data_IF_792669333160
#
_entry.id   IF_792669333160
#
_cell.length_a   1.000
_cell.length_b   1.000
_cell.length_c   1.000
_cell.angle_alpha   90.00
_cell.angle_beta   90.00
_cell.angle_gamma   90.00
#
_symmetry.space_group_name_H-M   'P 1'
#
loop_
_entity.id
_entity.type
_entity.pdbx_description
1 polymer ?
#
# COMPACT_ATOMS: atom_id res chain seq x y z
N UNK A 1 -24.33 9.61 -1.27
CA UNK A 1 -23.56 8.88 -1.78
C UNK A 1 -22.19 8.75 -1.37
N UNK A 2 -22.08 7.37 -1.02
CA UNK A 2 -21.23 6.93 0.13
C UNK A 2 -19.56 7.42 -0.89
N UNK A 3 -18.47 7.73 -0.17
CA UNK A 3 -17.28 7.88 -0.52
C UNK A 3 -16.40 6.54 -0.63
N UNK A 4 -15.72 6.57 -1.78
CA UNK A 4 -14.76 5.17 -2.23
C UNK A 4 -13.81 5.34 -1.08
N UNK A 5 -13.59 4.02 -0.44
CA UNK A 5 -11.59 4.40 0.04
C UNK A 5 -10.74 4.38 -0.33
N UNK A 6 -10.70 4.13 -1.31
CA UNK A 6 -9.42 4.89 -2.21
C UNK A 6 -9.74 6.18 -2.41
N UNK A 7 -10.35 7.03 -2.40
CA UNK A 7 -10.62 8.44 -2.74
C UNK A 7 -10.54 9.06 -1.34
N UNK A 8 -10.65 8.22 0.02
CA UNK A 8 -10.37 8.86 1.30
C UNK A 8 -9.02 8.69 1.71
N UNK A 9 -8.40 7.59 1.24
CA UNK A 9 -7.38 7.58 1.28
C UNK A 9 -6.03 8.27 0.56
N UNK A 10 -6.53 8.45 -0.26
CA UNK A 10 -5.61 9.92 -1.22
C UNK A 10 -6.17 11.14 -0.60
N UNK A 11 -7.37 11.03 0.29
CA UNK A 11 -7.37 12.93 0.29
C UNK A 11 -6.85 13.04 1.71
N UNK A 12 -6.43 11.90 3.09
CA UNK A 12 -5.98 11.78 4.32
C UNK A 12 -4.70 12.03 3.74
N UNK A 13 -3.83 11.34 2.55
CA UNK A 13 -2.47 11.26 2.70
C UNK A 13 -2.26 12.45 2.11
N UNK A 14 -2.78 13.43 0.97
CA UNK A 14 -2.48 14.58 0.97
C UNK A 14 -2.98 15.79 1.75
N UNK A 15 -3.50 15.46 3.14
CA UNK A 15 -3.58 16.49 4.02
C UNK A 15 -2.20 16.09 5.05
N UNK A 16 -2.07 15.01 5.31
CA UNK A 16 -0.73 14.92 6.03
C UNK A 16 0.48 15.04 5.54
N UNK A 17 0.49 15.14 4.07
CA UNK A 17 1.60 15.79 3.57
C UNK A 17 2.12 17.25 3.13
N UNK A 18 0.94 17.81 2.76
CA UNK A 18 0.91 18.82 1.74
C UNK A 18 -0.14 19.98 2.88
N UNK A 19 -0.74 19.73 4.56
CA UNK A 19 -1.37 20.58 4.65
C UNK A 19 -0.97 20.91 6.17
N UNK A 20 -0.89 22.12 6.62
CA UNK A 20 -0.32 22.61 7.80
C UNK A 20 -1.88 22.55 8.76
N UNK A 21 -1.46 21.87 9.84
CA UNK A 21 -2.72 21.51 11.00
C UNK A 21 -2.10 21.19 12.40
N UNK A 22 -2.84 21.38 13.21
CA UNK A 22 -2.53 21.01 14.46
C UNK A 22 -3.94 20.09 15.07
N UNK A 23 -3.36 19.47 16.14
CA UNK A 23 -4.45 18.70 16.90
C UNK A 23 -4.91 19.47 18.19
N UNK A 24 -6.24 19.67 18.42
CA UNK A 24 -7.65 20.27 19.25
C UNK A 24 -8.21 19.81 19.27
N UNK A 25 -8.23 19.25 20.81
CA UNK A 25 -9.48 18.41 21.61
C UNK A 25 -10.46 19.23 22.33
N UNK A 26 -10.33 20.96 21.96
CA UNK A 26 -11.05 21.85 22.53
C UNK A 26 -12.62 21.85 22.27
N UNK A 27 -12.73 21.23 21.59
CA UNK A 27 -14.41 21.86 21.17
C UNK A 27 -15.41 20.53 21.33
N UNK A 28 -16.11 20.62 21.64
CA UNK A 28 -17.53 20.61 22.30
C UNK A 28 -17.51 19.31 21.29
N UNK A 29 -17.43 18.57 20.21
CA UNK A 29 -17.88 18.02 19.35
C UNK A 29 -16.82 17.17 18.13
N UNK A 30 -15.64 17.38 18.96
CA UNK A 30 -14.60 16.46 18.71
C UNK A 30 -14.57 16.87 17.12
N UNK A 31 -14.15 18.13 16.45
CA UNK A 31 -14.32 18.66 15.17
C UNK A 31 -13.18 18.82 14.66
N UNK A 32 -13.87 18.70 13.21
CA UNK A 32 -12.21 19.70 11.96
C UNK A 32 -12.85 20.53 11.62
N UNK A 33 -12.05 21.85 11.78
CA UNK A 33 -12.12 23.25 11.39
C UNK A 33 -11.12 23.63 10.75
N UNK A 34 -11.60 24.25 9.75
CA UNK A 34 -10.69 25.25 8.66
C UNK A 34 -10.27 26.31 9.07
N UNK A 35 -9.33 26.89 9.31
CA UNK A 35 -8.38 27.83 9.64
C UNK A 35 -8.25 29.22 8.32
N UNK A 36 -7.71 30.13 8.82
CA UNK A 36 -7.09 30.99 7.21
C UNK A 36 -6.39 30.31 6.92
N UNK A 37 -5.83 30.51 5.27
CA UNK A 37 -5.00 29.74 4.42
C UNK A 37 -5.38 27.95 4.63
N UNK A 38 -6.57 27.76 4.93
CA UNK A 38 -6.26 25.87 4.69
C UNK A 38 -5.93 25.26 6.10
N UNK A 39 -5.37 25.63 7.12
CA UNK A 39 -4.68 25.07 8.12
C UNK A 39 -5.74 24.51 8.76
N UNK A 40 -5.59 23.64 9.51
CA UNK A 40 -6.97 22.31 9.72
C UNK A 40 -6.43 22.08 11.06
N UNK A 41 -7.39 22.27 12.23
CA UNK A 41 -7.64 21.73 13.45
C UNK A 41 -8.47 20.50 13.56
N UNK A 42 -7.81 20.25 14.44
CA UNK A 42 -8.82 18.24 14.53
C UNK A 42 -8.28 17.96 15.76
N UNK A 43 -8.98 17.17 16.02
CA UNK A 43 -8.48 15.60 17.41
C UNK A 43 -8.43 14.34 16.34
N UNK A 44 -7.67 13.60 17.26
CA UNK A 44 -8.16 12.10 16.11
C UNK A 44 -9.45 11.68 15.72
N UNK A 45 -10.60 11.57 15.80
CA UNK A 45 -12.00 11.56 16.08
C UNK A 45 -12.29 12.69 15.30
N UNK A 46 -12.16 14.14 14.97
CA UNK A 46 -12.46 14.94 14.73
C UNK A 46 -12.19 15.15 13.48
N UNK A 47 -10.57 14.22 12.75
CA UNK A 47 -10.60 13.82 11.73
C UNK A 47 -11.14 13.15 10.85
N UNK A 48 -11.37 11.78 11.55
CA UNK A 48 -12.03 10.93 10.74
C UNK A 48 -13.89 11.07 10.67
N UNK A 49 -14.39 11.99 11.61
CA UNK A 49 -15.59 12.74 11.21
C UNK A 49 -15.82 13.73 10.36
N UNK A 50 -14.88 14.32 10.15
CA UNK A 50 -14.49 15.75 9.19
C UNK A 50 -14.79 15.33 7.80
N UNK A 51 -13.51 13.86 7.77
CA UNK A 51 -13.14 13.91 6.51
C UNK A 51 -14.23 12.84 5.34
N UNK A 52 -15.56 12.52 6.61
CA UNK A 52 -16.69 11.95 6.08
C UNK A 52 -17.40 12.40 6.07
N UNK A 53 -17.92 13.55 6.88
CA UNK A 53 -18.81 14.76 6.39
C UNK A 53 -19.16 15.43 5.37
N UNK A 54 -17.82 15.54 5.19
CA UNK A 54 -17.01 16.65 4.30
C UNK A 54 -16.14 16.22 3.11
N UNK A 55 -16.14 15.08 3.00
CA UNK A 55 -15.28 14.58 1.52
C UNK A 55 -14.06 15.33 0.83
N UNK A 56 -14.69 16.61 0.18
CA UNK A 56 -14.10 18.03 0.17
C UNK A 56 -13.28 18.81 0.72
N UNK A 57 -13.21 18.52 2.27
CA UNK A 57 -12.62 19.12 3.19
C UNK A 57 -10.98 19.45 2.98
N UNK A 58 -10.21 18.84 2.40
CA UNK A 58 -8.77 18.49 1.88
C UNK A 58 -8.91 19.89 0.86
N UNK A 59 -9.80 20.41 0.21
CA UNK A 59 -9.75 21.39 -1.18
C UNK A 59 -9.69 22.44 -0.27
N UNK A 60 -10.24 22.91 0.86
CA UNK A 60 -10.66 23.76 1.35
C UNK A 60 -9.72 24.94 2.17
N UNK A 61 -9.64 26.20 2.12
CA UNK A 61 -8.42 26.88 1.80
C UNK A 61 -8.80 28.61 2.53
N UNK A 62 -10.51 28.71 2.78
CA UNK A 62 -11.09 29.42 3.68
C UNK A 62 -11.64 28.81 4.84
N UNK A 63 -11.68 29.92 5.94
CA UNK A 63 -11.99 29.61 7.11
C UNK A 63 -13.27 29.22 7.10
N UNK A 64 -13.75 27.98 8.09
CA UNK A 64 -15.04 27.76 7.75
C UNK A 64 -15.45 27.20 9.24
N UNK A 65 -16.87 27.38 9.51
CA UNK A 65 -17.23 26.90 10.70
C UNK A 65 -16.93 25.28 11.28
N UNK A 66 -17.59 25.26 11.92
CA UNK A 66 -17.29 23.43 12.46
C UNK A 66 -17.94 22.64 11.31
N UNK A 67 -16.96 21.74 10.57
CA UNK A 67 -17.54 20.55 9.63
C UNK A 67 -18.59 19.24 10.08
N UNK A 68 -18.12 18.96 11.67
CA UNK A 68 -19.10 17.60 11.74
C UNK A 68 -20.52 18.58 12.50
N UNK A 69 -21.56 18.42 11.77
CA UNK A 69 -22.53 18.66 11.82
C UNK A 69 -23.56 17.13 12.53
N UNK A 70 -23.81 17.25 13.76
CA UNK A 70 -24.52 16.04 14.86
C UNK A 70 -25.80 15.71 13.48
N UNK A 71 -25.76 14.84 13.18
CA UNK A 71 -26.91 14.38 12.82
C UNK A 71 -26.81 14.24 10.91
N UNK A 72 -25.91 14.58 10.38
CA UNK A 72 -25.88 14.62 8.84
C UNK A 72 -25.19 13.56 8.41
N UNK A 73 -24.09 12.87 8.33
CA UNK A 73 -23.56 12.19 8.02
C UNK A 73 -23.26 11.01 8.68
N UNK A 74 -21.82 11.44 9.50
CA UNK A 74 -21.80 10.59 11.05
C UNK A 74 -22.10 10.89 12.51
N UNK A 75 -22.38 10.51 13.25
CA UNK A 75 -22.66 10.74 14.15
C UNK A 75 -21.71 11.39 15.02
N UNK A 76 -21.88 12.45 16.26
CA UNK A 76 -20.87 12.72 17.00
C UNK A 76 -20.81 11.44 18.06
N UNK A 77 -19.71 10.64 17.42
CA UNK A 77 -19.69 9.67 18.45
C UNK A 77 -17.90 9.46 19.12
N UNK A 78 -17.74 8.90 19.88
CA UNK A 78 -16.41 8.67 20.43
C UNK A 78 -15.63 7.52 19.41
N UNK A 79 -14.57 7.44 19.61
CA UNK A 79 -13.97 6.71 18.79
C UNK A 79 -14.10 4.76 19.33
N UNK A 80 -14.37 4.53 20.55
CA UNK A 80 -15.48 3.45 20.65
C UNK A 80 -17.08 3.62 20.07
N UNK A 81 -17.29 4.74 20.24
CA UNK A 81 -18.34 4.91 19.07
C UNK A 81 -18.39 4.42 18.06
N UNK A 82 -17.93 5.17 16.74
CA UNK A 82 -17.21 4.88 15.53
C UNK A 82 -17.24 3.37 15.50
N UNK A 83 -16.22 2.59 16.20
CA UNK A 83 -15.76 1.42 16.19
C UNK A 83 -16.77 0.27 16.28
N UNK A 84 -18.00 0.53 16.89
CA UNK A 84 -19.27 -0.07 17.05
C UNK A 84 -20.36 0.57 16.29
N UNK A 85 -19.95 1.52 15.21
CA UNK A 85 -20.55 1.26 14.03
C UNK A 85 -19.63 0.66 12.64
N UNK A 86 -18.63 0.06 13.02
CA UNK A 86 -17.90 -0.68 12.10
C UNK A 86 -18.53 -2.22 11.57
N UNK A 87 -18.66 -2.87 10.36
CA UNK A 87 -18.62 -4.20 9.92
C UNK A 87 -17.17 -4.78 9.76
N UNK A 88 -17.50 -6.03 10.22
CA UNK A 88 -15.73 -6.66 10.23
C UNK A 88 -14.93 -6.30 11.32
N UNK A 89 -15.15 -6.07 12.38
CA UNK A 89 -14.48 -5.50 13.38
C UNK A 89 -13.38 -6.42 13.85
N UNK A 90 -11.80 -6.43 13.95
CA UNK A 90 -10.76 -7.48 13.99
C UNK A 90 -10.19 -6.88 14.92
N UNK A 91 -9.43 -7.42 15.37
CA UNK A 91 -7.66 -7.52 16.33
C UNK A 91 -6.46 -8.03 15.56
N UNK A 92 -7.08 -8.55 14.35
CA UNK A 92 -5.88 -9.23 13.72
C UNK A 92 -5.66 -8.61 12.36
N UNK A 93 -4.29 -7.27 12.18
CA UNK A 93 -4.56 -6.80 11.03
C UNK A 93 -3.53 -7.21 9.80
N UNK A 94 -3.88 -8.39 9.54
CA UNK A 94 -3.06 -9.50 8.15
C UNK A 94 -4.28 -8.54 7.01
N UNK A 95 -5.85 -8.58 7.27
CA UNK A 95 -6.01 -8.64 6.11
C UNK A 95 -6.83 -7.42 6.19
N UNK A 96 -6.39 -6.08 7.01
CA UNK A 96 -6.80 -4.85 7.10
C UNK A 96 -6.68 -3.84 5.71
N UNK A 97 -7.95 -3.51 4.70
CA UNK A 97 -8.14 -2.95 3.60
C UNK A 97 -8.10 -1.40 3.68
N UNK A 98 -7.24 -0.53 2.86
CA UNK A 98 -7.31 0.95 2.59
C UNK A 98 -9.10 1.48 3.56
N UNK A 99 -9.12 2.53 3.59
CA UNK A 99 -10.09 3.30 4.28
C UNK A 99 -10.41 2.76 5.15
N UNK A 100 -10.29 1.57 6.41
CA UNK A 100 -10.78 0.76 7.17
C UNK A 100 -10.30 1.91 8.78
N UNK A 101 -11.12 2.04 9.55
CA UNK A 101 -11.04 2.61 11.04
C UNK A 101 -10.06 1.64 11.42
N UNK A 102 -9.30 2.98 12.28
CA UNK A 102 -8.17 2.45 13.41
C UNK A 102 -8.43 2.70 14.57
N UNK A 103 -8.60 1.55 15.38
CA UNK A 103 -9.00 2.07 17.21
C UNK A 103 -7.64 1.48 17.98
N UNK A 104 -7.33 2.60 18.86
CA UNK A 104 -7.00 1.92 20.47
C UNK A 104 -7.55 3.08 21.19
N UNK A 105 -8.00 2.31 22.89
CA UNK A 105 -8.13 3.31 23.65
C UNK A 105 -7.85 4.81 23.77
N UNK A 106 -8.83 5.38 23.75
CA UNK A 106 -8.41 7.35 23.23
C UNK A 106 -7.67 7.55 21.74
N UNK A 107 -7.76 6.45 20.85
CA UNK A 107 -6.87 7.36 19.43
C UNK A 107 -7.54 6.38 18.66
N UNK A 108 -7.31 7.36 17.31
CA UNK A 108 -8.20 6.72 16.35
C UNK A 108 -7.77 7.58 15.09
N UNK A 109 -7.54 6.48 13.79
CA UNK A 109 -7.02 6.87 12.59
C UNK A 109 -7.36 5.83 11.53
N UNK A 110 -6.92 5.95 10.40
CA UNK A 110 -7.27 5.65 8.91
C UNK A 110 -6.59 4.91 8.39
N UNK A 111 -6.71 3.29 7.93
CA UNK A 111 -5.48 2.75 7.85
C UNK A 111 -5.35 3.18 6.00
N UNK A 112 -4.29 3.68 5.67
CA UNK A 112 -4.56 3.99 3.92
C UNK A 112 -3.67 3.23 2.83
N UNK A 113 -3.31 2.16 3.36
CA UNK A 113 -2.44 1.58 2.92
C UNK A 113 -1.38 2.31 2.65
N UNK A 114 -0.27 1.37 2.08
CA UNK A 114 1.40 1.76 1.64
C UNK A 114 1.56 3.06 0.78
N UNK A 115 2.37 4.36 1.67
CA UNK A 115 2.43 5.56 0.58
C UNK A 115 4.09 5.86 1.55
N UNK A 116 4.83 6.97 0.63
CA UNK A 116 5.99 7.38 1.42
C UNK A 116 5.85 8.90 1.63
N UNK A 117 6.33 9.13 3.29
CA UNK A 117 6.00 10.17 3.51
C UNK A 117 7.24 10.95 4.66
N UNK A 118 7.82 12.17 4.71
CA UNK A 118 9.09 12.65 5.50
C UNK A 118 10.17 11.48 5.20
N UNK A 119 10.67 10.69 4.25
CA UNK A 119 11.43 9.97 4.11
C UNK A 119 11.67 8.63 4.91
N UNK A 120 9.92 8.03 5.12
CA UNK A 120 9.85 6.79 5.74
C UNK A 120 8.50 5.99 4.71
N UNK A 121 8.45 4.90 4.71
CA UNK A 121 6.80 3.95 4.44
C UNK A 121 5.89 4.53 5.68
N UNK A 122 4.77 4.91 5.09
CA UNK A 122 3.84 5.00 6.11
C UNK A 122 1.90 4.38 5.63
N UNK A 123 1.86 4.28 6.17
CA UNK A 123 0.30 3.38 6.04
C UNK A 123 -0.71 3.96 6.72
N UNK A 124 -0.90 4.61 7.52
CA UNK A 124 -1.81 4.83 8.64
C UNK A 124 -1.91 6.46 8.44
N UNK A 125 -2.98 7.03 8.41
CA UNK A 125 -3.37 8.53 8.81
C UNK A 125 -4.04 9.06 10.02
N UNK A 126 -3.19 9.63 10.82
CA UNK A 126 -4.29 9.81 12.00
C UNK A 126 -3.80 11.57 12.49
N UNK A 127 -4.64 12.02 13.26
CA UNK A 127 -4.39 13.30 14.01
C UNK A 127 -3.76 13.40 15.32
N UNK A 128 -2.66 14.00 16.00
CA UNK A 128 -2.27 13.34 17.06
C UNK A 128 -1.07 14.40 17.44
N UNK A 129 -0.68 14.30 18.69
CA UNK A 129 0.10 14.77 19.60
C UNK A 129 1.28 13.67 19.46
N UNK A 130 1.12 12.61 19.28
CA UNK A 130 2.26 11.38 19.42
C UNK A 130 3.37 11.95 18.09
N UNK A 131 4.86 11.31 18.23
CA UNK A 131 5.96 11.81 17.66
C UNK A 131 6.75 12.71 17.38
N UNK A 132 6.24 13.47 18.89
CA UNK A 132 6.78 15.18 18.47
C UNK A 132 5.99 16.14 17.17
N UNK A 133 4.74 15.28 16.61
CA UNK A 133 3.95 16.07 15.53
C UNK A 133 2.71 16.75 16.36
N UNK A 134 2.00 17.62 16.08
CA UNK A 134 0.86 18.33 16.56
C UNK A 134 0.11 18.77 15.39
N UNK A 135 -0.72 17.75 15.31
CA UNK A 135 -1.69 17.60 13.96
C UNK A 135 -1.99 16.08 13.34
N UNK A 136 -2.18 16.80 12.16
CA UNK A 136 -2.58 15.23 11.24
C UNK A 136 -1.51 14.82 10.59
N UNK A 137 -0.67 14.04 10.62
CA UNK A 137 0.59 13.23 10.70
C UNK A 137 0.28 11.62 9.99
N UNK A 138 1.48 10.97 9.74
CA UNK A 138 1.17 9.22 9.12
C UNK A 138 2.11 8.74 10.10
N UNK A 139 1.69 7.57 10.42
CA UNK A 139 2.41 6.24 11.31
C UNK A 139 2.76 5.19 10.40
N UNK A 140 3.30 4.12 10.57
CA UNK A 140 3.19 2.56 10.31
C UNK A 140 2.61 1.76 11.27
N UNK A 141 1.77 0.77 10.32
CA UNK A 141 0.86 0.26 11.11
C UNK A 141 1.69 -1.53 10.54
N UNK A 142 2.33 -2.19 11.77
CA UNK A 142 2.68 -3.71 11.25
C UNK A 142 1.38 -4.43 11.06
N UNK A 143 1.15 -4.85 10.09
CA UNK A 143 0.17 -5.70 9.92
C UNK A 143 0.22 -6.82 10.57
N UNK A 144 1.26 -7.63 10.76
CA UNK A 144 1.56 -8.72 11.54
C UNK A 144 1.19 -8.81 12.87
N UNK A 145 1.80 -7.78 14.06
CA UNK A 145 1.62 -7.33 15.07
C UNK A 145 0.44 -6.07 15.64
N UNK A 146 0.07 -5.44 15.06
CA UNK A 146 -0.43 -4.55 15.11
C UNK A 146 -0.13 -2.71 15.76
N UNK A 147 1.12 -3.13 15.54
CA UNK A 147 1.84 -2.29 16.40
C UNK A 147 1.90 -0.54 15.20
N UNK A 148 2.31 0.41 16.29
CA UNK A 148 2.48 1.46 15.82
C UNK A 148 3.76 2.33 15.79
N UNK A 149 4.22 2.41 14.89
CA UNK A 149 5.64 3.09 14.68
C UNK A 149 5.88 4.72 13.92
N UNK A 150 6.29 5.48 14.96
CA UNK A 150 7.00 6.96 13.73
C UNK A 150 7.53 6.94 12.58
N UNK A 151 7.31 6.97 11.79
CA UNK A 151 7.47 7.32 10.22
C UNK A 151 8.85 7.88 9.95
N UNK A 152 9.01 8.86 10.67
CA UNK A 152 10.73 9.57 11.12
C UNK A 152 11.50 8.94 11.94
N UNK A 153 11.78 7.54 12.79
CA UNK A 153 12.64 7.30 13.22
C UNK A 153 12.33 5.56 13.35
N UNK A 154 11.11 5.31 13.08
CA UNK A 154 11.06 3.87 13.70
C UNK A 154 10.82 3.46 15.05
N UNK A 155 10.77 4.44 16.39
CA UNK A 155 10.04 4.17 17.34
C UNK A 155 8.60 3.76 17.41
N UNK A 156 8.73 2.67 18.28
CA UNK A 156 7.39 1.92 18.67
C UNK A 156 6.96 2.86 19.35
N UNK A 157 5.53 3.09 19.21
CA UNK A 157 3.99 3.82 19.70
C UNK A 157 2.99 2.52 20.83
N UNK A 158 2.12 3.28 21.13
CA UNK A 158 0.83 2.44 21.63
C UNK A 158 0.53 1.40 20.34
N UNK A 159 0.22 0.11 20.35
CA UNK A 159 -0.30 -0.75 19.60
C UNK A 159 -1.87 -0.47 19.04
N UNK A 160 -2.47 -0.62 17.24
CA UNK A 160 -3.57 -0.38 17.25
C UNK A 160 -4.43 -1.69 17.80
N UNK A 161 -5.38 -1.63 18.57
CA UNK A 161 -6.22 -2.58 18.83
C UNK A 161 -7.25 -3.52 18.34
N UNK A 162 -7.76 -2.56 17.15
CA UNK A 162 -8.49 -3.08 16.48
C UNK A 162 -8.97 -2.38 14.97
N UNK A 163 -9.23 -3.16 14.13
CA UNK A 163 -9.82 -2.09 12.66
C UNK A 163 -10.96 -2.52 12.47
N UNK A 164 -12.06 -1.66 11.81
CA UNK A 164 -12.94 -2.04 10.86
C UNK A 164 -13.59 -1.33 10.20
N UNK A 165 -14.63 -1.52 9.13
CA UNK A 165 -15.17 -0.90 7.55
C UNK A 165 -16.17 0.11 8.41
N UNK A 166 -16.03 1.64 8.38
CA UNK A 166 -16.89 2.26 8.12
C UNK A 166 -18.12 2.42 6.70
N UNK A 167 -18.64 0.49 6.84
CA UNK A 167 -19.55 0.32 5.56
C UNK A 167 -20.95 1.24 5.19
N UNK A 168 -21.28 1.98 6.23
CA UNK A 168 -22.60 2.68 6.20
C UNK A 168 -22.33 4.00 5.02
N UNK A 169 -20.70 4.69 5.50
CA UNK A 169 -20.29 6.05 4.83
C UNK A 169 -19.44 5.63 3.72
N UNK A 170 -18.54 4.41 3.91
CA UNK A 170 -17.55 4.47 2.76
C UNK A 170 -17.63 2.80 1.95
N UNK A 171 -17.22 3.26 0.89
CA UNK A 171 -17.51 1.98 0.10
C UNK A 171 -16.10 1.61 -0.33
N UNK A 172 -16.35 0.26 0.30
CA UNK A 172 -15.29 -0.88 0.22
C UNK A 172 -15.37 -1.26 -1.10
N UNK A 173 -14.94 -1.14 -2.11
CA UNK A 173 -14.88 -1.46 -3.36
C UNK A 173 -14.48 -3.01 -2.91
N UNK A 174 -15.02 -4.08 -3.00
CA UNK A 174 -14.09 -5.51 -3.33
C UNK A 174 -13.59 -5.46 -3.93
N UNK A 175 -13.32 -4.10 -4.74
CA UNK A 175 -11.91 -4.16 -6.39
C UNK A 175 -10.68 -5.10 -4.98
N UNK A 176 -10.55 -6.20 -5.07
CA UNK A 176 -9.72 -6.49 -5.05
C UNK A 176 -8.15 -6.40 -5.32
N UNK A 177 -7.67 -5.49 -4.05
CA UNK A 177 -6.69 -4.68 -4.42
C UNK A 177 -5.88 -5.81 -4.96
N UNK A 178 -4.93 -5.58 -6.27
CA UNK A 178 -4.80 -6.66 -6.70
C UNK A 178 -2.94 -6.90 -6.62
N UNK A 179 -1.94 -7.18 -6.99
CA UNK A 179 -0.81 -7.09 -6.79
C UNK A 179 -0.44 -6.11 -7.51
N UNK A 180 0.66 -4.87 -6.51
CA UNK A 180 1.26 -3.80 -6.54
C UNK A 180 2.37 -4.43 -6.89
N UNK A 181 3.20 -3.52 -8.10
CA UNK A 181 4.46 -4.40 -8.08
C UNK A 181 5.37 -3.20 -9.59
N UNK A 182 6.79 -3.25 -9.26
CA UNK A 182 7.31 -2.66 -10.38
C UNK A 182 8.82 -2.83 -10.58
N UNK A 183 9.48 -2.43 -11.38
CA UNK A 183 10.75 -3.22 -12.09
C UNK A 183 11.72 -1.78 -11.66
N UNK A 184 12.75 -1.90 -12.01
CA UNK A 184 13.85 -1.42 -12.05
C UNK A 184 14.67 -1.24 -13.62
N UNK A 185 14.44 -0.02 -14.22
CA UNK A 185 14.96 -0.09 -15.66
C UNK A 185 16.32 -0.07 -15.96
N UNK A 186 17.05 -0.70 -16.67
CA UNK A 186 18.15 -0.61 -16.92
C UNK A 186 18.79 0.14 -17.35
N UNK A 187 18.29 0.97 -18.36
CA UNK A 187 18.69 2.02 -19.22
C UNK A 187 18.62 3.40 -18.66
N UNK A 188 17.20 3.98 -18.27
CA UNK A 188 16.63 4.83 -17.33
C UNK A 188 17.67 4.93 -15.80
N UNK A 189 18.04 3.63 -15.43
CA UNK A 189 18.19 3.66 -14.34
C UNK A 189 17.85 4.01 -12.85
N UNK A 190 15.97 3.62 -13.09
CA UNK A 190 15.37 4.17 -11.75
C UNK A 190 14.24 2.99 -12.11
N UNK A 191 13.58 3.15 -10.75
CA UNK A 191 12.47 2.05 -10.21
C UNK A 191 11.35 3.01 -11.25
N UNK A 192 10.73 2.02 -12.10
CA UNK A 192 9.42 2.50 -13.12
C UNK A 192 8.20 2.38 -11.76
N UNK A 193 7.53 3.36 -12.42
CA UNK A 193 5.96 3.69 -11.34
C UNK A 193 5.11 2.19 -11.34
N UNK A 194 4.13 2.19 -10.07
CA UNK A 194 3.68 1.24 -9.95
C UNK A 194 2.95 0.58 -10.38
N UNK A 195 2.51 -0.45 -10.91
CA UNK A 195 1.26 -1.00 -11.61
C UNK A 195 0.76 -1.77 -10.43
N UNK A 196 -0.70 -2.04 -10.66
CA UNK A 196 -1.55 -2.67 -10.09
C UNK A 196 -2.20 -3.89 -10.88
N UNK A 197 -1.99 -5.22 -10.54
CA UNK A 197 -2.77 -6.02 -11.19
C UNK A 197 -2.12 -6.50 -12.84
N UNK A 198 -3.22 -6.53 -13.75
CA UNK A 198 -3.12 -6.44 -14.88
C UNK A 198 -3.78 -4.89 -16.17
N UNK A 199 -3.86 -4.16 -14.88
CA UNK A 199 -4.05 -2.35 -15.35
C UNK A 199 -3.02 -2.16 -16.24
N UNK A 200 -1.82 -2.16 -16.14
CA UNK A 200 -0.58 -2.37 -17.30
C UNK A 200 0.14 -3.07 -17.19
N UNK A 201 1.42 -2.99 -17.55
CA UNK A 201 2.64 -4.17 -17.27
C UNK A 201 3.88 -3.23 -16.44
N UNK A 202 4.73 -3.75 -15.92
CA UNK A 202 6.04 -3.46 -15.40
C UNK A 202 6.98 -3.24 -16.64
N UNK A 203 7.38 -2.21 -17.20
CA UNK A 203 8.83 -2.53 -17.68
C UNK A 203 8.69 -1.55 -19.32
N UNK A 204 9.23 -1.22 -19.87
CA UNK A 204 9.95 -0.42 -21.15
C UNK A 204 10.28 -1.36 -22.31
N UNK A 205 9.40 -1.59 -22.86
CA UNK A 205 9.72 -2.77 -24.18
C UNK A 205 11.05 -2.03 -24.83
N UNK A 206 12.26 -3.15 -25.25
CA UNK A 206 13.55 -2.88 -25.44
C UNK A 206 14.48 -2.59 -24.72
N UNK A 207 14.27 -2.52 -23.55
CA UNK A 207 15.20 -2.27 -21.87
C UNK A 207 15.11 -3.26 -21.03
N UNK A 208 16.27 -3.62 -20.58
CA UNK A 208 16.35 -4.60 -19.72
C UNK A 208 15.19 -4.58 -18.60
N UNK A 209 14.82 -5.46 -17.54
CA UNK A 209 14.55 -5.44 -16.08
C UNK A 209 15.29 -5.74 -15.44
N UNK A 210 16.18 -5.32 -14.61
CA UNK A 210 16.90 -6.10 -13.33
C UNK A 210 16.59 -5.87 -12.01
N UNK A 211 16.00 -5.74 -11.75
CA UNK A 211 15.06 -5.79 -10.60
C UNK A 211 13.79 -5.76 -9.90
N UNK A 212 13.20 -6.21 -9.15
CA UNK A 212 11.33 -6.39 -9.21
C UNK A 212 11.32 -6.29 -7.89
N UNK A 213 10.16 -5.70 -7.65
CA UNK A 213 9.68 -5.09 -6.06
C UNK A 213 8.20 -5.32 -6.48
N UNK A 214 7.21 -6.40 -5.58
CA UNK A 214 6.04 -6.73 -5.61
C UNK A 214 5.53 -6.95 -4.04
N UNK A 215 4.39 -6.29 -3.63
CA UNK A 215 3.26 -6.54 -2.51
C UNK A 215 2.17 -6.65 -2.76
N UNK A 216 1.47 -7.24 -2.35
CA UNK A 216 -0.06 -7.37 -2.22
C UNK A 216 -0.54 -7.74 -0.75
N UNK A 217 -1.90 -6.32 -0.35
CA UNK A 217 -1.90 -6.61 1.06
C UNK A 217 -3.00 -7.34 1.79
N UNK A 218 -3.39 -8.22 0.85
CA UNK A 218 -3.93 -9.50 1.11
C UNK A 218 -3.27 -10.80 2.04
N UNK A 219 -1.79 -10.49 1.45
CA UNK A 219 -1.30 -11.81 2.12
C UNK A 219 0.30 -11.51 1.85
N UNK A 220 1.23 -12.27 2.16
CA UNK A 220 2.52 -12.35 1.76
C UNK A 220 2.89 -12.44 0.36
N UNK A 221 3.94 -11.94 -0.39
CA UNK A 221 4.61 -12.74 -1.16
C UNK A 221 6.00 -12.72 -1.37
N UNK A 222 6.12 -14.39 -1.57
CA UNK A 222 7.91 -14.19 -1.78
C UNK A 222 8.33 -14.53 -3.02
N UNK A 223 9.17 -14.21 -3.94
CA UNK A 223 9.93 -14.46 -5.25
C UNK A 223 11.03 -14.04 -5.22
N UNK A 224 11.69 -14.77 -6.09
CA UNK A 224 13.18 -14.74 -6.85
C UNK A 224 13.29 -14.34 -8.01
N UNK A 225 14.16 -13.88 -8.27
CA UNK A 225 14.56 -14.13 -9.98
C UNK A 225 15.91 -14.71 -10.23
N UNK A 226 16.32 -15.36 -11.69
CA UNK A 226 17.15 -15.62 -12.11
C UNK A 226 17.71 -14.46 -12.98
N UNK A 227 19.13 -14.37 -13.23
CA UNK A 227 19.94 -13.30 -13.75
C UNK A 227 20.46 -13.45 -14.70
N UNK A 228 20.09 -12.89 -16.02
CA UNK A 228 21.30 -13.36 -17.21
C UNK A 228 22.49 -12.46 -17.40
N UNK A 229 23.76 -12.93 -17.72
CA UNK A 229 25.01 -11.87 -17.55
C UNK A 229 25.53 -12.00 -19.25
N UNK A 230 24.89 -12.03 -20.53
CA UNK A 230 24.84 -11.78 -21.66
C UNK A 230 25.78 -12.71 -22.21
N UNK A 231 27.04 -12.28 -22.95
CA UNK A 231 27.68 -13.15 -23.68
C UNK A 231 28.84 -13.81 -22.84
N UNK A 232 28.80 -12.98 -21.43
CA UNK A 232 30.27 -13.84 -20.34
C UNK A 232 29.43 -14.80 -19.96
N UNK A 233 27.74 -14.98 -20.06
CA UNK A 233 27.52 -15.79 -19.01
C UNK A 233 27.46 -17.52 -19.28
N UNK A 234 28.15 -17.57 -20.35
CA UNK A 234 28.85 -19.52 -20.90
C UNK A 234 30.09 -19.66 -20.06
N UNK A 235 31.19 -18.45 -19.44
CA UNK A 235 32.49 -18.44 -19.04
C UNK A 235 32.33 -18.35 -18.10
N UNK A 236 31.10 -18.15 -17.15
CA UNK A 236 31.33 -18.04 -15.61
C UNK A 236 30.35 -18.88 -14.50
N UNK A 237 29.69 -19.71 -15.70
CA UNK A 237 28.78 -21.07 -15.09
C UNK A 237 28.16 -20.83 -13.84
N UNK A 238 27.66 -19.27 -13.64
CA UNK A 238 27.29 -18.95 -12.36
C UNK A 238 25.94 -18.14 -12.61
N UNK A 239 25.29 -18.60 -13.25
CA UNK A 239 23.50 -18.20 -13.59
C UNK A 239 22.84 -19.23 -12.31
N UNK A 240 22.09 -18.97 -11.41
CA UNK A 240 21.84 -19.07 -10.18
C UNK A 240 20.59 -18.07 -10.19
N UNK A 241 19.22 -18.83 -9.29
CA UNK A 241 18.26 -18.45 -8.80
C UNK A 241 19.14 -17.27 -8.16
N UNK A 242 18.39 -15.99 -7.38
CA UNK A 242 18.81 -15.04 -6.38
C UNK A 242 18.08 -15.89 -4.92
N UNK A 243 18.36 -14.90 -3.82
CA UNK A 243 17.76 -15.28 -2.60
C UNK A 243 16.37 -15.14 -2.95
N UNK A 244 14.87 -15.85 -1.85
CA UNK A 244 14.02 -15.52 -1.83
C UNK A 244 13.99 -13.57 -1.35
N UNK A 245 13.04 -13.38 -1.79
CA UNK A 245 12.35 -12.04 -0.96
C UNK A 245 11.21 -12.20 -0.74
N UNK A 246 10.69 -11.07 0.32
CA UNK A 246 9.64 -10.74 1.27
C UNK A 246 9.16 -9.75 0.88
N UNK A 247 7.86 -9.57 -0.09
CA UNK A 247 7.12 -8.45 0.02
C UNK A 247 8.04 -6.92 -0.72
N UNK A 248 7.95 -5.69 -0.13
CA UNK A 248 8.25 -4.59 -0.94
C UNK A 248 9.48 -4.34 0.40
N UNK A 249 10.20 -4.98 1.69
CA UNK A 249 11.24 -4.96 2.64
C UNK A 249 12.06 -5.06 1.79
N UNK A 250 12.21 -5.68 0.71
CA UNK A 250 13.56 -6.01 -0.53
C UNK A 250 12.81 -6.06 -1.75
N UNK A 251 14.04 -6.01 -2.81
CA UNK A 251 13.73 -6.27 -4.28
C UNK A 251 14.34 -7.31 -4.47
N UNK A 252 13.96 -8.21 -5.35
CA UNK A 252 14.74 -9.49 -6.11
C UNK A 252 15.38 -8.85 -7.68
N UNK A 253 17.06 -9.05 -7.55
CA UNK A 253 17.35 -8.34 -8.98
C UNK A 253 19.12 -7.93 -8.25
N UNK A 254 19.59 -7.49 -9.30
CA UNK A 254 20.88 -6.76 -8.97
C UNK A 254 20.97 -5.98 -10.29
N UNK A 255 20.82 -4.61 -10.08
CA UNK A 255 21.53 -3.77 -10.99
C UNK A 255 22.67 -3.94 -11.75
N UNK A 256 21.95 -3.85 -13.00
CA UNK A 256 23.16 -4.10 -13.86
C UNK A 256 23.90 -5.36 -14.88
N UNK A 257 22.38 -6.09 -14.21
CA UNK A 257 22.17 -7.66 -14.29
C UNK A 257 20.70 -8.15 -14.69
N UNK A 258 20.75 -8.12 -15.95
CA UNK A 258 19.36 -8.59 -16.62
C UNK A 258 18.61 -9.55 -16.07
N UNK A 259 17.37 -9.77 -15.82
CA UNK A 259 16.67 -10.73 -14.93
C UNK A 259 15.94 -11.39 -16.73
N UNK A 260 16.31 -13.08 -16.29
CA UNK A 260 15.83 -13.76 -17.69
C UNK A 260 14.98 -15.01 -16.97
N UNK A 261 14.26 -15.09 -16.00
CA UNK A 261 13.58 -15.40 -15.39
C UNK A 261 12.96 -15.11 -13.85
N UNK A 262 11.87 -15.20 -13.83
CA UNK A 262 11.14 -14.58 -12.66
C UNK A 262 9.95 -15.87 -11.86
N UNK A 263 10.14 -15.89 -10.63
CA UNK A 263 8.78 -16.60 -10.05
C UNK A 263 8.11 -15.75 -9.12
N UNK A 264 7.16 -16.03 -8.41
CA UNK A 264 6.95 -15.72 -7.35
C UNK A 264 5.28 -16.48 -6.97
N UNK A 265 5.14 -16.30 -5.35
CA UNK A 265 4.21 -17.14 -4.59
C UNK A 265 3.56 -16.38 -3.58
N UNK A 266 2.36 -16.44 -3.37
CA UNK A 266 1.41 -16.29 -2.56
C UNK A 266 1.59 -16.81 -1.30
N UNK A 267 1.66 -16.67 0.01
CA UNK A 267 1.47 -17.32 1.87
C UNK A 267 0.45 -17.41 2.01
N UNK A 268 -0.65 -17.23 1.20
CA UNK A 268 -2.00 -17.67 1.67
C UNK A 268 -2.58 -18.86 0.75
N UNK A 269 -3.28 -19.50 1.56
CA UNK A 269 -4.42 -20.50 1.14
C UNK A 269 -5.37 -19.90 0.00
N UNK A 270 -6.21 -18.49 0.61
CA UNK A 270 -7.10 -18.03 0.23
C UNK A 270 -6.99 -17.46 -1.07
N UNK A 271 -5.78 -17.32 -1.76
CA UNK A 271 -5.33 -16.61 -2.91
C UNK A 271 -4.28 -16.96 -3.62
N UNK A 272 -4.15 -17.02 -4.98
CA UNK A 272 -3.27 -17.83 -5.61
C UNK A 272 -2.50 -15.88 -6.38
N UNK A 273 -1.20 -16.06 -7.01
CA UNK A 273 -0.54 -15.28 -8.16
C UNK A 273 -0.40 -16.09 -9.35
N UNK A 274 -1.04 -15.13 -10.09
CA UNK A 274 -0.48 -15.53 -11.79
C UNK A 274 0.57 -14.86 -12.14
N UNK A 275 1.31 -15.05 -13.10
CA UNK A 275 2.63 -13.97 -13.47
C UNK A 275 3.04 -14.52 -14.64
N UNK A 276 3.47 -13.75 -15.84
CA UNK A 276 3.75 -13.61 -17.33
C UNK A 276 5.32 -12.41 -16.94
N UNK A 277 6.02 -12.78 -18.16
CA UNK A 277 7.24 -12.17 -18.43
C UNK A 277 6.89 -11.88 -19.94
N UNK A 278 7.37 -10.49 -20.50
CA UNK A 278 7.93 -10.34 -22.36
C UNK A 278 9.37 -10.60 -22.52
N UNK A 279 9.28 -11.36 -23.65
CA UNK A 279 10.59 -11.49 -24.23
C UNK A 279 11.45 -10.81 -24.81
N UNK A 280 12.61 -9.73 -24.16
CA UNK A 280 13.02 -8.47 -25.37
C UNK A 280 13.15 -8.73 -26.77
N UNK A 281 14.16 -9.96 -26.90
CA UNK A 281 14.69 -10.21 -27.94
C UNK A 281 13.66 -10.70 -29.25
N UNK A 282 12.27 -11.66 -28.83
CA UNK A 282 11.93 -12.30 -29.05
C UNK A 282 10.24 -11.38 -29.50
N UNK A 283 10.24 -10.31 -28.69
CA UNK A 283 9.05 -9.35 -28.45
C UNK A 283 7.62 -10.34 -28.71
N UNK A 284 7.78 -11.00 -27.27
CA UNK A 284 6.47 -11.70 -27.64
C UNK A 284 6.45 -12.13 -25.57
N UNK A 285 4.77 -11.75 -25.18
CA UNK A 285 5.06 -12.35 -24.05
C UNK A 285 4.81 -13.78 -23.33
N UNK A 286 4.78 -14.20 -22.39
CA UNK A 286 5.13 -15.79 -22.92
C UNK A 286 3.37 -16.20 -21.60
N UNK A 287 2.83 -17.05 -21.80
CA UNK A 287 1.74 -17.84 -21.56
C UNK A 287 2.03 -17.60 -19.67
N UNK A 288 0.78 -17.86 -19.02
CA UNK A 288 0.36 -17.14 -17.53
C UNK A 288 0.62 -18.26 -16.99
N UNK A 289 2.14 -18.21 -15.87
CA UNK A 289 2.45 -18.90 -15.04
C UNK A 289 1.87 -18.83 -13.41
N UNK A 290 1.67 -19.85 -12.69
CA UNK A 290 1.01 -20.37 -11.21
C UNK A 290 2.06 -20.71 -9.74
N UNK A 291 3.11 -21.66 -10.58
CA UNK A 291 3.91 -22.09 -10.11
C UNK A 291 4.99 -21.92 -9.11
N UNK A 292 5.68 -22.39 -8.72
CA UNK A 292 6.84 -21.75 -7.54
C UNK A 292 8.16 -22.89 -7.88
N UNK A 293 8.78 -23.15 -9.11
CA UNK A 293 9.69 -24.44 -9.26
C UNK A 293 10.50 -24.07 -9.72
N UNK A 294 11.97 -23.69 -9.27
CA UNK A 294 13.28 -24.09 -10.43
C UNK A 294 13.55 -24.87 -11.49
N UNK A 295 12.70 -25.99 -10.97
CA UNK A 295 12.99 -27.42 -11.73
C UNK A 295 12.16 -27.63 -12.89
N UNK A 296 10.45 -26.80 -12.96
CA UNK A 296 9.92 -26.74 -14.02
C UNK A 296 9.77 -26.03 -14.54
N UNK A 297 10.81 -25.47 -15.88
CA UNK A 297 10.38 -24.91 -16.86
C UNK A 297 8.85 -24.79 -17.54
N UNK A 298 7.90 -25.37 -17.51
CA UNK A 298 6.58 -25.18 -17.96
C UNK A 298 6.02 -24.07 -17.54
N UNK A 299 5.61 -24.77 -15.84
CA UNK A 299 5.17 -23.87 -15.07
C UNK A 299 5.36 -23.57 -13.69
N UNK A 300 6.79 -23.65 -13.43
CA UNK A 300 7.56 -23.25 -12.39
C UNK A 300 8.18 -22.02 -12.40
N UNK A 301 8.12 -21.17 -13.10
CA UNK A 301 8.61 -19.88 -13.43
C UNK A 301 8.24 -19.12 -14.61
N UNK A 302 7.84 -17.87 -15.06
CA UNK A 302 8.13 -17.27 -16.19
C UNK A 302 9.63 -16.30 -16.65
N UNK A 303 9.85 -16.95 -18.22
CA UNK A 303 11.40 -16.73 -18.42
C UNK A 303 11.83 -17.91 -19.19
N UNK A 304 12.97 -17.19 -19.80
CA UNK A 304 14.08 -18.55 -20.66
C UNK A 304 15.12 -18.20 -20.22
N UNK A 305 15.71 -18.97 -19.57
CA UNK A 305 16.99 -19.21 -18.90
C UNK A 305 17.74 -18.50 -19.93
N UNK A 306 18.75 -17.37 -20.48
CA UNK A 306 19.74 -16.94 -21.09
C UNK A 306 18.77 -16.18 -22.69
N UNK A 307 17.65 -15.65 -22.10
CA UNK A 307 16.87 -14.59 -22.69
C UNK A 307 16.41 -13.42 -21.81
N UNK A 308 16.59 -12.33 -22.11
CA UNK A 308 16.37 -11.19 -20.53
C UNK A 308 14.67 -10.72 -21.35
N UNK A 309 14.43 -10.43 -20.13
CA UNK A 309 12.78 -9.41 -20.13
C UNK A 309 12.88 -8.36 -19.94
N UNK A 310 12.24 -7.85 -20.49
CA UNK A 310 11.87 -6.02 -20.43
C UNK A 310 10.35 -6.21 -19.74
N UNK A 311 9.58 -6.48 -19.74
CA UNK A 311 8.41 -6.60 -19.21
C UNK A 311 7.66 -7.55 -18.40
N UNK A 312 6.96 -7.30 -17.15
CA UNK A 312 6.65 -8.60 -16.35
C UNK A 312 5.12 -7.60 -16.41
N UNK A 313 3.85 -9.09 -16.14
CA UNK A 313 2.44 -8.52 -15.62
C UNK A 313 2.25 -9.78 -14.68
N UNK A 314 1.57 -8.69 -13.15
CA UNK A 314 1.08 -10.37 -12.58
C UNK A 314 -0.27 -9.94 -11.84
N UNK A 315 -0.81 -10.83 -11.43
CA UNK A 315 -2.62 -10.59 -10.93
C UNK A 315 -2.48 -11.65 -9.77
N UNK A 316 -3.65 -11.45 -8.74
CA UNK A 316 -4.16 -12.38 -7.88
C UNK A 316 -5.16 -12.86 -8.58
N UNK A 317 -5.73 -13.97 -8.07
CA UNK A 317 -6.82 -15.02 -8.23
C UNK A 317 -7.22 -15.09 -6.63
N UNK A 318 -7.96 -15.10 -6.54
CA UNK A 318 -9.15 -15.37 -4.85
C UNK A 318 -9.94 -16.51 -5.15
N UNK A 319 -9.03 -17.73 -4.18
CA UNK A 319 -9.43 -19.07 -4.25
C UNK A 319 -10.99 -19.25 -3.49
N UNK A 320 -11.95 -19.79 -3.94
CA UNK A 320 -13.39 -20.22 -3.86
C UNK A 320 -13.04 -20.95 -2.46
#
# INVERSE_FOLDING_TARGET
MKQKAKDLCEHLIFMAKNRESYYDNSFPANCCQIHDRGVISADCIGLVKGIINDPDIWKRLKPSGYYVRPGTTIGDWSEEGILQHCTGVSPYFQNIQPGEYLYMAGHAGIFCGEFEHAGGICNTVECTTDFGDNGITSSYLDPASGRRYDHKNGTEWRSWERHGKLSDYIEYNDTFVDVMYQVYDDVKRVWLETVEGISDYAGIYGHDVDCVSAAFYGADLYYKVHTWKGDEYEKYNNSEWLPEVKNRLDYAGIEGRPIDAFMIRCGSSKYKIRYRVHLRKKDLWLDWVEGYNEKDQENGYAGVIGEPIDALQMKIVKLQ
#
